data_IF_811671647258
#
_entry.id   IF_811671647258
#
_cell.length_a   1.000
_cell.length_b   1.000
_cell.length_c   1.000
_cell.angle_alpha   90.00
_cell.angle_beta   90.00
_cell.angle_gamma   90.00
#
_symmetry.space_group_name_H-M   'P 1'
#
loop_
_entity.id
_entity.type
_entity.pdbx_description
1 polymer ?
#
# COMPACT_ATOMS: atom_id res chain seq x y z
N UNK A 1 -9.26 19.61 3.15
CA UNK A 1 -8.43 18.97 2.26
C UNK A 1 -6.94 18.96 2.16
N UNK A 2 -6.51 18.40 2.83
CA UNK A 2 -4.67 18.67 2.50
C UNK A 2 -4.16 18.27 0.92
N UNK A 3 -3.41 19.20 0.43
CA UNK A 3 -3.39 19.22 -0.67
C UNK A 3 -1.96 18.29 -0.95
N UNK A 4 -1.66 17.36 -0.31
CA UNK A 4 -0.69 15.65 -0.01
C UNK A 4 -1.39 15.18 -1.20
N UNK A 5 -0.63 15.19 -2.65
CA UNK A 5 -1.16 14.23 -3.42
C UNK A 5 -1.03 12.87 -2.66
N UNK A 6 -1.30 11.72 -2.99
CA UNK A 6 -1.14 10.30 -2.61
C UNK A 6 -0.20 10.01 -3.54
N UNK A 7 0.87 9.61 -3.49
CA UNK A 7 2.23 9.55 -4.32
C UNK A 7 2.70 7.65 -3.90
N UNK A 8 3.40 6.55 -4.27
CA UNK A 8 3.93 5.73 -4.42
C UNK A 8 5.40 5.67 -4.38
N UNK A 9 6.07 5.56 -3.50
CA UNK A 9 7.55 5.68 -3.79
C UNK A 9 8.04 4.45 -4.97
N UNK A 10 7.57 2.92 -4.55
CA UNK A 10 8.25 1.80 -5.30
C UNK A 10 6.84 1.08 -5.39
N UNK A 11 6.78 0.15 -6.71
CA UNK A 11 5.15 -0.77 -6.93
C UNK A 11 6.28 -1.77 -7.34
N UNK A 12 5.68 -3.10 -7.05
CA UNK A 12 6.00 -4.26 -7.44
C UNK A 12 5.35 -5.14 -7.74
N UNK A 13 5.02 -5.86 -9.02
CA UNK A 13 3.81 -6.98 -9.58
C UNK A 13 4.69 -8.24 -8.72
N UNK A 14 3.71 -8.88 -7.23
CA UNK A 14 4.38 -10.13 -6.74
C UNK A 14 3.05 -11.45 -7.63
N UNK A 15 2.64 -10.98 -8.84
CA UNK A 15 1.62 -11.66 -9.19
C UNK A 15 0.42 -11.47 -9.94
N UNK A 16 -0.21 -12.26 -10.44
CA UNK A 16 -1.37 -11.61 -11.69
C UNK A 16 -1.93 -10.08 -10.63
N UNK A 17 -2.56 -10.70 -9.43
CA UNK A 17 -3.46 -9.87 -8.87
C UNK A 17 -3.01 -9.18 -7.94
N UNK A 18 -1.84 -8.98 -7.66
CA UNK A 18 -1.01 -8.72 -6.11
C UNK A 18 0.33 -8.03 -6.33
N UNK A 19 0.09 -6.65 -5.44
CA UNK A 19 1.24 -5.55 -6.00
C UNK A 19 1.98 -5.80 -4.64
N UNK A 20 3.17 -5.12 -4.51
CA UNK A 20 3.60 -4.62 -2.83
C UNK A 20 4.01 -3.52 -3.55
N UNK A 21 3.67 -2.15 -2.49
CA UNK A 21 3.84 -1.01 -2.71
C UNK A 21 4.88 -0.62 -1.35
N UNK A 22 5.36 0.42 -1.54
CA UNK A 22 6.70 1.46 -0.45
C UNK A 22 5.58 2.27 -0.89
N UNK A 23 5.67 3.18 0.60
CA UNK A 23 5.15 3.87 0.84
C UNK A 23 6.45 5.29 1.82
N UNK A 24 5.97 6.20 0.98
CA UNK A 24 7.15 7.26 2.49
C UNK A 24 6.12 8.06 3.00
N UNK A 25 5.09 8.18 2.75
CA UNK A 25 3.75 8.70 3.59
C UNK A 25 3.01 8.11 3.92
N UNK A 26 1.84 8.76 5.27
CA UNK A 26 0.90 8.18 6.13
C UNK A 26 -0.20 8.42 5.44
N UNK A 27 -0.72 8.82 4.90
CA UNK A 27 -2.02 9.16 4.51
C UNK A 27 -3.49 8.92 4.32
N UNK A 28 -4.12 8.98 5.26
CA UNK A 28 -5.15 7.99 5.46
C UNK A 28 -5.82 6.89 4.07
N UNK A 29 -6.14 5.67 4.52
CA UNK A 29 -6.62 5.39 3.20
C UNK A 29 -5.89 5.51 1.82
N UNK A 30 -4.58 5.85 1.76
CA UNK A 30 -3.83 6.10 0.37
C UNK A 30 -3.92 5.09 -0.71
N UNK A 31 -3.75 3.74 -0.05
CA UNK A 31 -3.54 2.76 -1.57
C UNK A 31 -4.71 2.77 -1.74
N UNK A 32 -5.59 2.41 -0.52
CA UNK A 32 -7.16 2.26 -1.35
C UNK A 32 -7.98 3.48 -2.19
N UNK A 33 -7.61 4.74 -1.57
CA UNK A 33 -8.32 5.77 -2.96
C UNK A 33 -7.41 5.44 -3.75
N UNK A 34 -6.22 5.42 -4.13
CA UNK A 34 -5.09 5.55 -5.14
C UNK A 34 -5.66 4.42 -6.15
N UNK A 35 -5.72 2.94 -5.79
CA UNK A 35 -6.24 2.35 -6.62
C UNK A 35 -7.73 2.45 -7.06
N UNK A 36 -8.91 3.09 -6.02
CA UNK A 36 -9.82 3.18 -6.52
C UNK A 36 -9.98 3.95 -7.84
N UNK A 37 -9.23 5.31 -7.72
CA UNK A 37 -9.16 6.01 -8.97
C UNK A 37 -8.47 5.76 -10.41
N UNK A 38 -7.98 4.59 -10.19
CA UNK A 38 -7.38 3.66 -11.50
C UNK A 38 -8.51 2.41 -11.95
N UNK A 39 -9.37 2.49 -11.02
CA UNK A 39 -10.61 1.63 -11.26
C UNK A 39 -10.76 0.05 -11.02
N UNK A 40 -9.44 -0.52 -9.79
CA UNK A 40 -9.17 -1.41 -8.89
C UNK A 40 -9.76 -1.15 -7.52
N UNK A 41 -10.35 -2.35 -6.74
CA UNK A 41 -11.06 -2.81 -5.87
C UNK A 41 -9.96 -2.95 -4.80
N UNK A 42 -9.37 -2.94 -3.37
CA UNK A 42 -8.15 -3.68 -2.68
C UNK A 42 -8.93 -4.57 -2.03
N UNK A 43 -9.01 -5.51 -2.29
CA UNK A 43 -9.67 -6.52 -1.40
C UNK A 43 -8.69 -7.52 -0.52
N UNK A 44 -7.58 -6.95 -0.49
CA UNK A 44 -6.84 -7.31 0.74
C UNK A 44 -5.79 -6.27 0.91
N UNK A 45 -5.19 -5.57 1.77
CA UNK A 45 -4.33 -4.52 2.11
C UNK A 45 -3.68 -5.17 3.62
N UNK A 46 -2.41 -5.65 3.58
CA UNK A 46 -1.39 -5.92 4.85
C UNK A 46 -0.18 -5.16 4.87
N UNK A 47 0.00 -4.95 6.22
CA UNK A 47 1.46 -4.08 5.85
C UNK A 47 2.60 -5.06 6.76
N UNK A 48 3.32 -5.53 5.67
CA UNK A 48 4.51 -6.33 5.52
C UNK A 48 5.51 -5.80 6.38
N UNK A 49 5.96 -4.63 7.05
CA UNK A 49 7.09 -4.11 7.10
C UNK A 49 6.81 -2.13 7.81
N UNK A 50 7.25 -1.91 8.34
CA UNK A 50 7.87 -0.39 8.69
C UNK A 50 9.06 -0.20 9.00
N UNK A 51 9.75 1.11 8.44
CA UNK A 51 11.24 0.88 8.56
C UNK A 51 11.96 -0.49 8.57
N UNK A 52 12.73 -0.31 9.56
CA UNK A 52 13.68 -1.74 9.80
C UNK A 52 12.88 -3.08 10.00
N UNK A 53 11.55 -3.19 11.01
CA UNK A 53 10.80 -3.89 11.19
C UNK A 53 9.80 -4.59 10.45
N UNK A 54 10.25 -5.86 10.14
CA UNK A 54 9.41 -6.59 9.46
C UNK A 54 8.05 -7.03 10.52
N UNK A 55 7.06 -7.97 9.75
CA UNK A 55 5.98 -8.70 10.31
C UNK A 55 6.39 -9.99 10.21
N UNK A 56 7.48 -10.44 10.79
CA UNK A 56 7.96 -12.19 10.87
C UNK A 56 7.02 -12.99 11.09
N UNK A 57 6.28 -13.97 11.66
CA UNK A 57 5.74 -14.63 12.43
C UNK A 57 4.56 -14.80 12.84
N UNK A 58 3.94 -13.12 12.82
CA UNK A 58 3.05 -13.01 13.85
C UNK A 58 1.73 -13.68 13.44
N UNK A 59 1.42 -14.69 14.38
CA UNK A 59 0.02 -15.04 14.29
C UNK A 59 -1.16 -13.77 13.55
N UNK A 60 -1.50 -14.18 12.41
CA UNK A 60 -2.89 -13.66 11.46
C UNK A 60 -3.97 -12.91 12.73
#
# INVERSE_FOLDING_TARGET
>A
MDGRRAQIAQLHSIGPTRVRVVLRQGINQQIRRMFYAVGYEVKRLVRARIGNLRLGDLPR
#
